data_IF_220370019684
#
_entry.id   IF_220370019684
#
_cell.length_a   1.000
_cell.length_b   1.000
_cell.length_c   1.000
_cell.angle_alpha   90.00
_cell.angle_beta   90.00
_cell.angle_gamma   90.00
#
_symmetry.space_group_name_H-M   'P 1'
#
loop_
_entity.id
_entity.type
_entity.pdbx_description
1 polymer ?
#
# COMPACT_ATOMS: atom_id res chain seq x y z
N UNK A 1 -12.74 14.13 9.93
CA UNK A 1 -13.30 15.59 11.03
C UNK A 1 -13.70 14.51 12.51
N UNK A 2 -14.65 14.02 12.30
CA UNK A 2 -15.46 12.51 13.37
C UNK A 2 -14.14 11.96 14.33
N UNK A 3 -13.56 11.33 12.68
CA UNK A 3 -12.46 10.24 13.70
C UNK A 3 -10.70 10.54 14.77
N UNK A 4 -10.60 12.27 13.64
CA UNK A 4 -9.61 12.66 14.20
C UNK A 4 -9.81 13.49 15.46
N UNK A 5 -11.47 13.74 15.81
CA UNK A 5 -11.41 14.33 17.01
C UNK A 5 -12.07 13.38 18.35
N UNK A 6 -11.54 12.31 17.58
CA UNK A 6 -11.89 11.07 18.67
C UNK A 6 -10.42 10.26 19.00
N UNK A 7 -9.27 11.25 18.15
CA UNK A 7 -8.12 10.58 18.62
C UNK A 7 -7.69 9.41 17.91
N UNK A 8 -8.47 8.87 16.93
CA UNK A 8 -8.26 8.14 15.71
C UNK A 8 -7.09 8.26 14.66
N UNK A 9 -6.66 7.45 14.69
CA UNK A 9 -5.52 7.62 13.40
C UNK A 9 -5.95 6.88 11.96
N UNK A 10 -5.77 7.95 10.92
CA UNK A 10 -6.11 7.45 9.94
C UNK A 10 -5.53 6.75 8.86
N UNK A 11 -5.18 5.69 8.46
CA UNK A 11 -4.41 5.51 7.28
C UNK A 11 -5.59 5.74 6.04
N UNK A 12 -5.20 6.52 4.71
CA UNK A 12 -5.76 6.83 3.68
C UNK A 12 -5.15 5.93 2.85
N UNK A 13 -5.35 5.33 1.72
CA UNK A 13 -5.06 4.63 0.89
C UNK A 13 -5.35 5.26 -0.71
N UNK A 14 -4.77 5.47 -1.03
CA UNK A 14 -4.49 6.23 -2.47
C UNK A 14 -4.35 5.10 -3.64
N UNK A 15 -5.71 5.15 -4.12
CA UNK A 15 -6.11 3.89 -4.91
C UNK A 15 -7.31 4.94 -5.85
N UNK A 16 -7.71 4.53 -7.30
CA UNK A 16 -7.24 3.89 -8.49
C UNK A 16 -6.54 4.32 -9.25
N UNK A 17 -6.73 4.09 -10.83
CA UNK A 17 -6.69 4.65 -12.15
C UNK A 17 -8.12 5.60 -11.97
N UNK A 18 -8.01 6.42 -13.08
CA UNK A 18 -8.93 7.32 -13.30
C UNK A 18 -9.43 7.10 -14.81
N UNK A 19 -10.55 6.52 -15.39
CA UNK A 19 -11.11 6.57 -16.53
C UNK A 19 -10.78 7.15 -17.81
N UNK A 20 -10.60 8.37 -17.26
CA UNK A 20 -10.20 9.95 -18.55
C UNK A 20 -9.06 9.75 -18.75
N UNK A 21 -8.10 9.16 -17.79
CA UNK A 21 -6.68 8.99 -17.87
C UNK A 21 -5.78 7.55 -18.15
N UNK A 22 -6.71 6.76 -18.59
CA UNK A 22 -6.00 5.21 -18.47
C UNK A 22 -7.57 4.39 -19.33
N UNK A 23 -7.02 3.57 -20.14
CA UNK A 23 -8.38 2.64 -21.08
C UNK A 23 -8.82 2.10 -20.33
N UNK A 24 -8.18 1.74 -18.60
CA UNK A 24 -8.96 0.04 -17.65
C UNK A 24 -10.07 0.77 -17.20
N UNK A 25 -10.99 1.60 -17.92
CA UNK A 25 -12.59 2.29 -16.92
C UNK A 25 -12.10 2.43 -15.91
N UNK A 26 -13.49 2.16 -15.36
CA UNK A 26 -13.78 2.30 -13.72
C UNK A 26 -13.49 0.81 -12.78
N UNK A 27 -12.85 0.16 -13.75
CA UNK A 27 -12.38 -0.77 -13.04
C UNK A 27 -11.24 -0.52 -11.75
N UNK A 28 -12.10 -1.74 -10.72
CA UNK A 28 -11.33 -1.27 -9.24
C UNK A 28 -9.75 -2.21 -9.79
N UNK A 29 -9.46 -2.86 -10.44
CA UNK A 29 -8.27 -3.39 -10.68
C UNK A 29 -7.54 -2.91 -11.82
N UNK A 30 -7.73 -1.77 -12.15
CA UNK A 30 -6.74 -1.08 -13.29
C UNK A 30 -5.47 -0.88 -13.01
N UNK A 31 -4.62 -1.40 -14.43
CA UNK A 31 -3.20 -1.56 -13.90
C UNK A 31 -2.77 -0.58 -13.43
N UNK A 32 -1.56 -0.30 -12.73
CA UNK A 32 -0.59 0.24 -12.46
C UNK A 32 -0.27 1.48 -13.87
N UNK A 33 0.57 2.53 -13.86
CA UNK A 33 0.25 3.26 -14.70
C UNK A 33 2.11 3.35 -14.57
N UNK A 34 2.93 3.84 -15.73
CA UNK A 34 4.07 3.58 -15.57
C UNK A 34 4.74 5.17 -15.60
N UNK A 35 3.97 5.97 -16.61
CA UNK A 35 4.47 7.76 -17.10
C UNK A 35 3.53 8.04 -17.63
N UNK A 36 3.35 9.55 -18.31
CA UNK A 36 2.52 9.76 -19.09
C UNK A 36 1.56 10.89 -18.38
N UNK A 37 0.66 10.94 -19.58
CA UNK A 37 -1.05 11.67 -18.55
C UNK A 37 -1.48 11.02 -17.43
N UNK A 38 -1.57 9.82 -17.61
CA UNK A 38 -2.37 8.97 -16.21
C UNK A 38 -1.56 9.29 -15.58
N UNK A 39 0.08 9.01 -15.10
CA UNK A 39 0.64 9.50 -14.04
C UNK A 39 1.05 10.90 -13.66
N UNK A 40 0.81 11.40 -14.24
CA UNK A 40 0.81 13.21 -14.04
C UNK A 40 -0.67 13.77 -13.36
N UNK A 41 -1.74 12.88 -14.10
CA UNK A 41 -3.10 13.42 -13.12
C UNK A 41 -2.90 12.55 -11.76
N UNK A 42 -2.19 11.67 -11.90
CA UNK A 42 -2.22 10.71 -10.32
C UNK A 42 -1.82 11.50 -9.33
N UNK A 43 -0.30 12.34 -9.72
CA UNK A 43 0.12 13.45 -8.99
C UNK A 43 -0.63 14.49 -8.43
N UNK A 44 -1.20 15.12 -9.46
CA UNK A 44 -2.18 15.81 -9.29
C UNK A 44 -3.03 15.78 -7.98
N UNK A 45 -3.62 14.23 -8.63
CA UNK A 45 -4.80 13.87 -6.82
C UNK A 45 -4.49 13.61 -5.91
N UNK A 46 -2.85 12.98 -5.98
CA UNK A 46 -2.53 12.77 -4.70
C UNK A 46 -2.14 14.03 -3.82
N UNK A 47 -1.37 15.20 -4.66
CA UNK A 47 -1.25 16.48 -4.03
C UNK A 47 -2.33 17.28 -3.36
N UNK A 48 -3.79 17.17 -4.22
CA UNK A 48 -4.63 17.34 -3.68
C UNK A 48 -5.43 16.76 -2.45
N UNK A 49 -5.57 15.60 -2.80
CA UNK A 49 -5.85 14.94 -1.11
C UNK A 49 -4.82 14.85 0.38
N UNK A 50 -3.48 15.45 0.20
CA UNK A 50 -2.64 15.63 0.98
C UNK A 50 -3.05 17.07 1.63
N UNK A 51 -2.87 17.96 0.20
CA UNK A 51 -3.17 19.36 0.94
C UNK A 51 -4.38 19.63 1.25
N UNK A 52 -5.36 19.03 1.65
CA UNK A 52 -6.69 18.59 1.74
C UNK A 52 -7.03 18.41 4.01
N UNK A 53 -5.90 16.83 3.68
CA UNK A 53 -6.60 16.27 4.79
C UNK A 53 -5.39 16.09 5.11
N UNK A 54 -3.91 16.42 5.30
CA UNK A 54 -2.88 16.38 5.78
C UNK A 54 -2.46 16.84 7.65
N UNK A 55 -3.86 17.58 7.66
CA UNK A 55 -4.24 17.73 9.62
C UNK A 55 -5.05 16.44 10.37
N UNK A 56 -5.15 15.97 9.26
CA UNK A 56 -6.65 14.70 9.61
C UNK A 56 -6.09 12.99 9.04
N UNK A 57 -5.47 13.41 8.16
CA UNK A 57 -4.85 11.46 8.18
C UNK A 57 -3.38 11.65 8.47
N UNK A 58 -3.05 10.62 8.73
CA UNK A 58 -2.31 10.66 9.80
C UNK A 58 -0.34 9.69 9.01
N UNK A 59 -1.53 8.16 7.76
CA UNK A 59 -0.56 7.57 6.79
C UNK A 59 -1.07 7.75 5.69
N UNK A 60 -0.73 7.56 4.62
CA UNK A 60 -0.65 7.68 3.23
C UNK A 60 -0.38 6.40 2.83
N UNK A 61 -1.41 5.26 2.24
CA UNK A 61 -0.58 3.89 1.51
C UNK A 61 -0.61 4.07 0.06
N UNK A 62 -0.20 3.79 -0.53
CA UNK A 62 0.42 3.90 -1.74
C UNK A 62 0.00 2.41 -2.40
N UNK A 63 -1.49 2.98 -3.15
CA UNK A 63 -2.00 1.89 -4.03
C UNK A 63 -2.71 0.79 -3.19
N UNK A 64 -3.25 0.05 -3.38
CA UNK A 64 -3.69 -1.22 -3.00
C UNK A 64 -3.75 -2.42 -4.05
N UNK A 65 -3.06 -3.72 -3.35
CA UNK A 65 -3.22 -5.24 -3.82
C UNK A 65 -2.04 -4.85 -5.54
N UNK A 66 -1.02 -4.40 -5.19
CA UNK A 66 -0.42 -4.23 -6.62
C UNK A 66 0.19 -5.55 -7.09
N UNK A 67 0.58 -6.39 -6.40
CA UNK A 67 0.70 -8.13 -6.34
C UNK A 67 -0.35 -8.68 -7.34
N UNK A 68 -1.78 -8.27 -7.29
CA UNK A 68 -2.47 -9.07 -7.71
C UNK A 68 -3.02 -8.96 -9.35
N UNK A 69 -1.87 -8.79 -9.98
CA UNK A 69 -1.62 -8.80 -11.05
C UNK A 69 -1.77 -7.70 -12.04
N UNK A 70 -1.63 -6.39 -10.97
CA UNK A 70 -2.38 -4.99 -11.54
C UNK A 70 -0.68 -3.93 -11.92
N UNK A 71 0.09 -5.13 -12.12
CA UNK A 71 1.51 -4.28 -12.68
C UNK A 71 2.78 -4.68 -12.50
N UNK A 72 3.93 -4.66 -12.72
CA UNK A 72 5.45 -4.96 -12.84
C UNK A 72 5.91 -4.48 -11.04
N UNK A 73 6.70 -5.68 -10.82
CA UNK A 73 7.07 -4.91 -9.44
C UNK A 73 7.88 -3.31 -9.81
N UNK A 74 7.90 -2.91 -11.31
CA UNK A 74 9.45 -1.82 -11.61
C UNK A 74 8.43 -0.42 -11.55
N UNK A 75 7.07 -1.02 -12.44
CA UNK A 75 5.85 0.04 -12.20
C UNK A 75 5.47 0.39 -11.04
N UNK A 76 5.33 -0.77 -10.05
CA UNK A 76 5.12 -0.11 -8.92
C UNK A 76 5.64 0.72 -7.93
N UNK A 77 7.14 0.21 -8.17
CA UNK A 77 8.41 1.10 -7.37
C UNK A 77 8.34 2.67 -8.08
N UNK A 78 8.20 2.91 -9.71
CA UNK A 78 8.25 3.89 -10.10
C UNK A 78 6.59 4.96 -9.29
N UNK A 79 6.39 4.03 -9.64
CA UNK A 79 4.20 4.81 -8.99
C UNK A 79 4.86 5.14 -7.27
N UNK A 80 5.18 4.23 -6.52
CA UNK A 80 5.71 4.76 -5.43
C UNK A 80 6.31 5.88 -5.07
N UNK A 81 7.92 5.83 -5.75
CA UNK A 81 8.63 6.78 -5.36
C UNK A 81 8.03 8.22 -5.77
N UNK A 82 7.32 7.98 -6.97
CA UNK A 82 6.61 9.66 -7.76
C UNK A 82 5.66 9.70 -6.54
N UNK A 83 4.94 8.71 -5.70
CA UNK A 83 3.86 9.23 -5.20
C UNK A 83 4.19 9.59 -3.45
N UNK A 84 5.07 9.00 -3.32
CA UNK A 84 5.69 9.47 -1.87
C UNK A 84 6.90 10.83 -1.81
N UNK A 85 7.64 11.09 -3.01
CA UNK A 85 8.62 12.78 -3.50
C UNK A 85 6.71 13.46 -3.51
N UNK A 86 5.73 13.15 -4.11
CA UNK A 86 4.46 14.24 -3.99
C UNK A 86 3.87 14.85 -3.04
N UNK A 87 3.91 13.88 -2.00
CA UNK A 87 3.22 13.36 -0.70
C UNK A 87 4.24 14.66 0.34
N UNK A 88 5.18 14.11 0.31
CA UNK A 88 6.36 14.79 0.81
C UNK A 88 6.94 16.42 0.81
N UNK A 89 6.34 17.06 -0.99
CA UNK A 89 6.40 18.22 -1.12
C UNK A 89 5.23 18.85 -0.36
N UNK A 90 4.42 18.51 0.07
CA UNK A 90 3.00 19.00 0.36
C UNK A 90 3.39 18.79 1.96
N UNK A 91 3.21 17.97 2.33
CA UNK A 91 3.26 17.46 3.99
C UNK A 91 5.26 16.65 3.88
N UNK A 92 6.03 17.68 4.62
CA UNK A 92 7.16 16.55 4.39
C UNK A 92 7.35 15.38 6.18
N UNK A 93 6.02 15.92 6.98
CA UNK A 93 5.67 15.48 8.10
C UNK A 93 5.14 13.78 7.83
N UNK A 94 4.32 13.93 6.65
CA UNK A 94 3.51 12.92 6.11
C UNK A 94 4.13 11.33 6.70
N UNK A 95 3.77 10.29 7.13
CA UNK A 95 3.85 8.94 6.91
C UNK A 95 3.38 8.23 6.26
N UNK A 96 4.43 7.69 5.26
CA UNK A 96 4.22 6.79 4.02
C UNK A 96 3.84 5.54 3.91
N UNK A 97 3.11 4.58 3.75
CA UNK A 97 3.11 3.33 3.74
C UNK A 97 2.62 2.93 2.09
N UNK A 98 3.69 1.32 1.96
CA UNK A 98 3.98 1.05 0.96
C UNK A 98 2.86 -0.27 0.64
N UNK A 99 2.58 -0.26 -0.44
CA UNK A 99 1.81 -1.97 -1.35
C UNK A 99 0.27 -1.75 -0.87
N UNK A 100 -0.43 -2.30 0.67
CA UNK A 100 -1.26 -3.28 0.73
C UNK A 100 -0.95 -4.31 -0.01
N UNK A 101 -0.15 -5.26 0.22
CA UNK A 101 0.05 -6.24 -0.70
C UNK A 101 -0.77 -7.48 -0.17
N UNK A 102 -0.70 -8.50 -0.75
CA UNK A 102 -2.10 -9.49 -1.00
C UNK A 102 -1.61 -10.41 0.31
N UNK A 103 -0.07 -10.22 -0.20
CA UNK A 103 0.59 -11.38 1.24
C UNK A 103 1.65 -10.67 1.67
N UNK A 104 1.96 -11.37 2.68
CA UNK A 104 3.74 -11.02 3.05
C UNK A 104 4.58 -11.91 2.72
N UNK A 105 4.23 -12.73 2.11
CA UNK A 105 5.26 -13.84 1.44
C UNK A 105 5.77 -13.45 -0.35
N UNK A 106 4.85 -12.71 -0.83
CA UNK A 106 4.92 -12.36 -1.91
C UNK A 106 6.19 -12.06 -2.50
N UNK A 107 6.75 -12.59 -3.58
CA UNK A 107 7.86 -12.77 -4.71
C UNK A 107 7.98 -10.67 -5.37
N UNK A 108 6.83 -10.57 -5.21
CA UNK A 108 6.29 -8.98 -5.50
C UNK A 108 7.01 -7.54 -4.84
N UNK A 109 7.05 -8.10 -3.49
CA UNK A 109 7.43 -7.30 -2.28
C UNK A 109 8.85 -7.25 -2.72
N UNK A 110 9.93 -8.24 -2.67
CA UNK A 110 11.18 -8.69 -2.80
C UNK A 110 11.59 -7.91 -3.90
N UNK A 111 11.22 -7.95 -5.11
CA UNK A 111 11.14 -7.48 -6.30
C UNK A 111 10.98 -5.68 -6.62
N UNK A 112 9.99 -5.05 -6.37
CA UNK A 112 9.59 -4.08 -6.20
C UNK A 112 10.18 -3.16 -5.02
N UNK A 113 10.67 -3.59 -4.36
CA UNK A 113 11.82 -3.59 -2.82
C UNK A 113 13.22 -3.12 -3.59
N UNK A 114 13.66 -4.39 -4.74
CA UNK A 114 14.71 -3.55 -4.87
C UNK A 114 15.05 -2.56 -5.87
N UNK A 115 13.62 -2.38 -6.95
CA UNK A 115 13.59 -0.96 -8.05
C UNK A 115 13.71 0.11 -6.79
N UNK A 116 12.57 -0.38 -5.97
CA UNK A 116 12.56 1.03 -4.74
C UNK A 116 13.93 1.60 -4.14
N UNK A 117 14.54 0.03 -3.75
CA UNK A 117 16.23 0.69 -3.27
C UNK A 117 16.98 1.79 -4.28
N UNK A 118 16.79 1.04 -5.52
CA UNK A 118 18.03 1.66 -6.80
C UNK A 118 17.27 2.99 -6.99
N UNK A 119 16.18 3.13 -6.96
CA UNK A 119 15.45 4.71 -7.24
C UNK A 119 15.57 5.93 -5.93
N UNK A 120 16.18 5.18 -4.36
CA UNK A 120 16.98 5.81 -3.61
C UNK A 120 14.80 6.65 -2.87
N UNK A 121 14.01 5.04 -3.30
CA UNK A 121 12.94 5.25 -2.27
C UNK A 121 12.32 4.93 -1.57
N UNK A 122 13.66 4.32 -0.59
CA UNK A 122 13.42 3.50 0.88
C UNK A 122 13.25 4.41 1.79
N UNK A 123 14.14 5.83 1.89
CA UNK A 123 13.88 7.13 2.83
C UNK A 123 12.68 7.47 2.77
N UNK A 124 11.52 6.93 2.17
CA UNK A 124 10.35 7.77 1.98
C UNK A 124 9.51 6.72 2.75
N UNK A 125 9.75 5.39 2.79
CA UNK A 125 8.78 4.20 3.41
C UNK A 125 8.79 4.47 4.82
N UNK A 126 7.97 4.67 5.79
CA UNK A 126 7.69 4.87 7.12
C UNK A 126 7.44 3.37 7.51
N UNK A 127 6.40 2.48 6.60
CA UNK A 127 5.98 1.45 6.80
C UNK A 127 5.33 0.19 5.63
N UNK A 128 5.63 -0.86 5.53
CA UNK A 128 5.11 -1.63 4.29
C UNK A 128 3.54 -2.06 5.21
N UNK A 129 2.96 -2.36 4.51
CA UNK A 129 1.76 -2.65 4.75
C UNK A 129 1.32 -4.07 3.39
N UNK A 130 0.71 -5.03 4.66
CA UNK A 130 0.21 -6.09 3.85
C UNK A 130 -1.40 -6.87 4.19
N UNK A 131 -1.63 -7.66 3.76
CA UNK A 131 -2.89 -8.50 3.29
C UNK A 131 -2.78 -9.58 3.89
N UNK A 132 -3.80 -10.22 4.98
CA UNK A 132 -3.31 -11.78 5.36
C UNK A 132 -5.17 -12.63 5.48
N UNK A 133 -5.71 -12.79 4.96
CA UNK A 133 -6.56 -14.04 4.67
C UNK A 133 -6.78 -15.25 5.32
N UNK A 134 -5.90 -15.47 6.19
CA UNK A 134 -5.60 -16.91 6.56
C UNK A 134 -6.50 -17.27 7.15
N UNK A 135 -7.32 -18.75 7.25
CA UNK A 135 -7.97 -19.55 8.09
C UNK A 135 -7.65 -19.48 9.71
N UNK A 136 -6.35 -19.82 9.43
CA UNK A 136 -5.79 -19.54 11.06
C UNK A 136 -4.99 -18.53 10.88
N UNK A 137 -4.96 -17.39 12.14
CA UNK A 137 -4.39 -15.84 12.27
C UNK A 137 -3.01 -16.57 12.17
N UNK A 138 -2.62 -17.13 13.12
CA UNK A 138 -1.03 -17.37 13.76
C UNK A 138 -0.51 -17.73 11.68
N UNK A 139 -1.04 -18.79 11.47
CA UNK A 139 -0.18 -18.87 10.32
C UNK A 139 0.50 -18.05 9.64
N UNK A 140 -0.25 -16.71 9.68
CA UNK A 140 0.70 -15.96 8.70
C UNK A 140 2.27 -15.58 9.52
N UNK A 141 2.32 -16.07 11.03
CA UNK A 141 3.50 -15.45 11.96
C UNK A 141 4.80 -15.40 10.79
N UNK A 142 5.35 -16.98 10.63
CA UNK A 142 6.32 -17.18 9.71
C UNK A 142 6.78 -15.80 8.87
N UNK A 143 5.79 -16.37 7.67
CA UNK A 143 5.56 -15.07 6.56
C UNK A 143 6.19 -13.38 6.93
N UNK A 144 5.23 -13.11 8.01
CA UNK A 144 5.40 -12.07 8.63
C UNK A 144 7.21 -11.91 9.20
N UNK A 145 7.51 -12.82 9.91
CA UNK A 145 8.87 -12.65 10.71
C UNK A 145 10.15 -12.86 9.51
N UNK A 146 10.04 -13.19 8.75
CA UNK A 146 9.75 -13.61 7.28
C UNK A 146 10.55 -12.06 6.50
N UNK A 147 9.72 -11.41 6.36
CA UNK A 147 9.06 -10.24 5.65
C UNK A 147 9.59 -8.91 6.76
N UNK A 148 9.89 -9.27 7.95
CA UNK A 148 10.82 -8.36 8.71
C UNK A 148 12.14 -8.40 8.44
N UNK A 149 12.92 -9.63 8.24
CA UNK A 149 14.14 -9.65 7.93
C UNK A 149 14.83 -9.24 6.91
N UNK A 150 13.79 -9.47 6.00
CA UNK A 150 13.79 -8.57 4.63
C UNK A 150 13.79 -7.14 4.76
N UNK A 151 13.01 -6.59 5.57
CA UNK A 151 13.28 -5.03 5.47
C UNK A 151 14.17 -4.60 6.08
N UNK A 152 14.46 -5.36 7.10
CA UNK A 152 15.83 -5.14 7.91
C UNK A 152 17.02 -4.47 7.27
N UNK A 153 17.08 -5.65 6.06
CA UNK A 153 18.27 -5.12 5.23
C UNK A 153 18.07 -4.24 4.44
N UNK A 154 16.94 -3.28 4.32
CA UNK A 154 17.01 -2.37 3.94
C UNK A 154 17.16 -0.94 4.86
N UNK A 155 16.26 -1.04 5.73
CA UNK A 155 16.12 -0.16 6.77
C UNK A 155 15.27 -0.55 7.72
N UNK A 156 16.20 -0.95 9.28
CA UNK A 156 15.20 -1.09 10.20
C UNK A 156 14.05 -0.47 11.28
N UNK A 157 13.81 0.98 10.13
CA UNK A 157 13.23 1.94 10.72
C UNK A 157 11.55 1.86 10.19
N UNK A 158 11.37 0.84 8.99
CA UNK A 158 10.53 0.18 8.31
C UNK A 158 9.54 0.17 9.22
N UNK A 159 7.92 0.20 10.25
CA UNK A 159 7.13 -0.76 10.37
C UNK A 159 6.57 -1.82 9.48
N UNK A 160 5.95 -2.89 9.99
CA UNK A 160 5.24 -3.79 9.42
C UNK A 160 3.48 -3.43 9.66
N UNK A 161 2.49 -3.63 8.88
CA UNK A 161 1.12 -2.93 9.12
C UNK A 161 0.08 -3.89 8.03
N UNK A 162 -0.58 -4.88 9.19
CA UNK A 162 -1.83 -5.48 8.86
C UNK A 162 -2.62 -4.57 8.71
N UNK A 163 -2.89 -4.38 7.31
CA UNK A 163 -3.76 -3.12 6.75
C UNK A 163 -5.27 -3.75 6.46
N UNK A 164 -4.99 -4.95 5.82
CA UNK A 164 -6.72 -5.84 5.93
C UNK A 164 -6.58 -7.28 6.04
N UNK A 165 -7.36 -7.27 7.02
CA UNK A 165 -7.75 -8.89 7.40
C UNK A 165 -9.59 -9.13 7.82
N UNK A 166 -9.42 -10.70 7.57
CA UNK A 166 -10.85 -10.68 7.88
C UNK A 166 -11.50 -12.23 7.91
N UNK A 167 -12.58 -12.73 8.49
CA UNK A 167 -12.92 -13.77 8.18
C UNK A 167 -15.04 -13.48 7.62
N UNK A 168 -14.90 -13.51 6.03
CA UNK A 168 -16.11 -13.81 5.79
C UNK A 168 -16.82 -15.02 6.66
N UNK A 169 -18.05 -14.78 7.26
CA UNK A 169 -18.88 -15.31 8.08
C UNK A 169 -19.63 -16.91 7.63
N UNK A 170 -19.37 -17.19 6.22
CA UNK A 170 -19.67 -17.60 5.43
C UNK A 170 -18.84 -18.73 4.99
N UNK A 171 -18.85 -19.88 5.32
CA UNK A 171 -18.35 -21.30 4.89
C UNK A 171 -17.46 -21.31 3.18
N UNK A 172 -18.29 -20.58 2.93
CA UNK A 172 -18.67 -21.22 1.24
C UNK A 172 -17.00 -20.60 0.58
N UNK A 173 -16.91 -19.27 0.73
CA UNK A 173 -15.39 -18.71 0.39
C UNK A 173 -13.99 -18.71 0.88
N UNK A 174 -14.05 -20.24 1.24
CA UNK A 174 -12.25 -20.58 2.18
C UNK A 174 -11.71 -19.92 2.58
N UNK A 175 -12.16 -18.72 3.26
CA UNK A 175 -11.18 -17.37 4.08
C UNK A 175 -12.13 -17.54 5.69
N UNK A 176 -13.25 -18.95 5.99
CA UNK A 176 -13.80 -18.98 6.81
C UNK A 176 -12.30 -19.23 8.01
N UNK A 177 -12.55 -18.67 9.38
CA UNK A 177 -11.52 -19.06 10.43
C UNK A 177 -12.16 -20.07 11.18
N UNK A 178 -11.35 -21.19 10.86
CA UNK A 178 -11.84 -22.86 11.61
C UNK A 178 -11.13 -22.61 12.74
N UNK A 179 -12.60 -23.17 13.59
CA UNK A 179 -12.29 -23.09 14.88
C UNK A 179 -12.59 -22.12 16.18
N UNK A 180 -13.40 -20.67 15.67
CA UNK A 180 -14.11 -19.78 16.09
C UNK A 180 -15.71 -20.23 16.47
N UNK A 181 -15.94 -21.05 16.50
CA UNK A 181 -17.23 -21.63 16.73
C UNK A 181 -17.65 -21.38 18.73
#
# INVERSE_FOLDING_TARGET
DRLSEKGIEVLMCLCYGNPIYSDHGLNLGAGIFDDGPAMDAWLRYVKACVRRWKNKVTMWEVWNEPDGGKGSPEAYANLFVRTAKAIRQVDPDAKIASFGACSPDRAYIRESMKHIAEAGGVKYMDYLTYHGYWPIPEDIVPAVQQLRKEMDAYSPSIGLLQGETGCPGQLEHGHALKGYE
#
